data_IF_367884436373
#
_entry.id   IF_367884436373
#
_cell.length_a   1.000
_cell.length_b   1.000
_cell.length_c   1.000
_cell.angle_alpha   90.00
_cell.angle_beta   90.00
_cell.angle_gamma   90.00
#
_symmetry.space_group_name_H-M   'P 1'
#
loop_
_entity.id
_entity.type
_entity.pdbx_description
1 polymer ?
#
# COMPACT_ATOMS: atom_id res chain seq x y z
N UNK A 1 -14.47 -2.87 24.62
CA UNK A 1 -14.51 -1.36 23.65
C UNK A 1 -13.36 -0.75 23.51
N UNK A 2 -12.46 -0.69 22.47
CA UNK A 2 -11.67 0.27 22.07
C UNK A 2 -10.37 0.32 23.56
N UNK A 3 -9.12 0.08 22.57
CA UNK A 3 -7.88 0.59 22.80
C UNK A 3 -6.97 -0.19 22.11
N UNK A 4 -6.89 -0.46 20.80
CA UNK A 4 -5.55 -0.65 19.55
C UNK A 4 -5.36 0.45 18.83
N UNK A 5 -4.93 1.78 19.54
CA UNK A 5 -4.43 2.30 18.53
C UNK A 5 -3.66 3.37 19.45
N UNK A 6 -2.26 3.11 19.39
CA UNK A 6 -1.25 3.02 20.66
C UNK A 6 0.17 2.60 20.08
N UNK A 7 0.10 1.30 19.45
CA UNK A 7 1.41 0.72 19.45
C UNK A 7 2.24 0.73 18.55
N UNK A 8 2.23 2.12 17.75
CA UNK A 8 3.61 2.30 15.98
C UNK A 8 4.71 3.04 16.70
N UNK A 9 5.02 3.19 18.07
CA UNK A 9 5.90 4.62 18.71
C UNK A 9 6.86 4.44 19.76
N UNK A 10 7.30 2.91 20.42
CA UNK A 10 7.43 1.87 21.19
C UNK A 10 8.70 1.10 21.31
N UNK A 11 9.36 1.53 20.29
CA UNK A 11 10.68 0.27 20.44
C UNK A 11 11.63 0.81 19.93
N UNK A 12 12.59 2.26 20.24
CA UNK A 12 13.25 2.58 20.22
C UNK A 12 15.00 3.17 21.12
N UNK A 13 14.73 2.22 21.97
CA UNK A 13 16.15 2.85 22.66
C UNK A 13 17.51 1.36 23.15
N UNK A 14 18.49 2.13 22.90
CA UNK A 14 19.94 1.48 22.51
C UNK A 14 20.24 0.33 21.51
N UNK A 15 20.94 0.18 20.89
CA UNK A 15 22.52 0.27 20.25
C UNK A 15 22.69 0.68 19.34
N UNK A 16 23.12 1.73 19.07
CA UNK A 16 25.02 1.39 18.55
C UNK A 16 25.07 0.67 17.12
N UNK A 17 25.11 2.02 16.02
CA UNK A 17 25.80 1.57 14.66
C UNK A 17 25.34 0.40 13.92
N UNK A 18 24.76 0.61 12.71
CA UNK A 18 24.73 -0.16 11.54
C UNK A 18 23.79 0.20 10.62
N UNK A 19 24.73 0.96 9.40
CA UNK A 19 24.11 1.00 8.39
C UNK A 19 22.91 1.68 7.97
N UNK A 20 23.03 2.79 6.67
CA UNK A 20 22.79 3.76 5.66
C UNK A 20 21.16 3.00 5.65
N UNK A 21 20.52 3.61 6.54
CA UNK A 21 18.97 3.61 6.04
C UNK A 21 18.47 3.78 4.65
N UNK A 22 18.66 2.73 4.17
CA UNK A 22 18.20 2.77 2.62
C UNK A 22 16.74 3.18 2.44
N UNK A 23 16.34 4.22 2.43
CA UNK A 23 15.13 5.09 2.20
C UNK A 23 14.94 4.37 0.63
N UNK A 24 14.52 3.28 0.58
CA UNK A 24 13.32 2.13 -0.45
C UNK A 24 11.96 2.94 -1.07
N UNK A 25 12.20 4.38 -1.70
CA UNK A 25 10.95 5.04 -2.52
C UNK A 25 10.63 4.22 -3.09
N UNK A 26 9.64 3.33 -2.81
CA UNK A 26 8.90 2.12 -4.09
C UNK A 26 8.81 2.81 -5.44
N UNK A 27 9.31 2.34 -6.67
CA UNK A 27 8.64 2.75 -7.68
C UNK A 27 7.21 1.89 -8.79
N UNK A 28 6.16 2.72 -7.56
CA UNK A 28 4.96 1.47 -7.46
C UNK A 28 4.44 2.68 -7.86
N UNK A 29 3.89 2.25 -9.31
CA UNK A 29 2.71 3.13 -10.33
C UNK A 29 1.75 1.98 -10.60
N UNK A 30 0.92 3.15 -10.38
CA UNK A 30 -0.91 1.89 -11.08
C UNK A 30 -1.59 2.83 -11.76
N UNK A 31 -1.81 3.05 -12.96
CA UNK A 31 -2.69 3.81 -14.06
C UNK A 31 -2.20 5.09 -14.05
N UNK A 32 -0.64 5.49 -14.13
CA UNK A 32 -0.24 6.49 -14.13
C UNK A 32 -0.10 7.40 -12.98
N UNK A 33 -0.79 6.68 -11.56
CA UNK A 33 -0.12 7.28 -10.59
C UNK A 33 0.50 6.52 -9.50
N UNK A 34 1.80 7.28 -9.36
CA UNK A 34 2.81 6.84 -8.79
C UNK A 34 2.85 7.56 -7.18
N UNK A 35 3.15 6.47 -6.48
CA UNK A 35 2.93 6.43 -5.02
C UNK A 35 4.25 7.43 -4.81
N UNK A 36 4.10 8.03 -3.70
CA UNK A 36 5.19 8.94 -2.81
C UNK A 36 5.40 10.36 -4.09
N UNK A 37 4.51 10.28 -5.25
CA UNK A 37 4.91 11.20 -6.00
C UNK A 37 3.56 12.21 -6.59
N UNK A 38 2.43 11.53 -7.06
CA UNK A 38 1.26 12.05 -7.69
C UNK A 38 0.73 12.80 -6.78
N UNK A 39 -0.60 13.38 -6.94
CA UNK A 39 -1.39 14.54 -6.39
C UNK A 39 -2.76 13.69 -6.78
N UNK A 40 -3.58 14.84 -5.70
CA UNK A 40 -5.12 14.56 -5.89
C UNK A 40 -5.48 15.39 -7.55
N UNK A 41 -4.19 16.23 -8.05
CA UNK A 41 -4.11 16.73 -9.08
C UNK A 41 -3.79 16.04 -10.31
N UNK A 42 -2.98 14.62 -10.27
CA UNK A 42 -2.99 13.56 -11.05
C UNK A 42 -3.80 13.05 -11.03
N UNK A 43 -4.50 12.28 -9.91
CA UNK A 43 -5.20 11.56 -9.74
C UNK A 43 -6.65 11.87 -10.71
N UNK A 44 -7.15 13.62 -10.34
CA UNK A 44 -8.62 13.97 -11.59
C UNK A 44 -7.93 14.15 -12.89
N UNK A 45 -6.52 14.47 -12.96
CA UNK A 45 -6.38 14.27 -14.40
C UNK A 45 -6.41 13.15 -15.45
N UNK A 46 -5.86 12.00 -14.66
CA UNK A 46 -6.35 10.91 -15.55
C UNK A 46 -7.05 10.07 -15.15
N UNK A 47 -7.97 10.17 -14.11
CA UNK A 47 -9.19 9.17 -13.60
C UNK A 47 -10.53 9.96 -13.35
N UNK A 48 -10.44 11.06 -13.94
CA UNK A 48 -11.63 12.41 -13.60
C UNK A 48 -12.07 12.30 -12.58
N UNK A 49 -13.50 12.52 -11.87
CA UNK A 49 -13.92 13.03 -10.77
C UNK A 49 -13.81 11.27 -10.02
N UNK A 50 -13.90 11.36 -8.35
CA UNK A 50 -13.79 10.28 -7.89
C UNK A 50 -15.35 10.14 -7.85
N UNK A 51 -15.62 8.58 -7.50
CA UNK A 51 -16.66 7.93 -7.22
C UNK A 51 -17.30 8.84 -5.85
N UNK A 52 -15.94 8.91 -4.80
CA UNK A 52 -16.56 9.11 -3.27
C UNK A 52 -15.26 9.73 -3.29
N UNK A 53 -14.99 11.23 -2.30
CA UNK A 53 -14.37 11.15 -1.28
C UNK A 53 -14.23 10.98 0.14
N UNK A 54 -13.11 10.18 1.19
CA UNK A 54 -13.83 10.24 2.54
C UNK A 54 -12.30 10.97 3.04
N UNK A 55 -13.01 11.96 4.10
CA UNK A 55 -11.71 13.02 4.61
C UNK A 55 -11.25 12.04 5.89
N UNK A 56 -10.01 11.84 6.42
CA UNK A 56 -9.65 11.17 7.81
C UNK A 56 -8.59 12.07 8.08
N UNK A 57 -8.25 12.33 9.72
CA UNK A 57 -7.19 13.17 10.16
C UNK A 57 -6.02 13.93 9.16
N UNK A 58 -5.61 12.47 8.55
CA UNK A 58 -3.99 12.50 8.47
C UNK A 58 -3.73 12.47 6.55
N UNK A 59 -5.10 12.09 6.00
CA UNK A 59 -5.69 11.73 4.39
C UNK A 59 -6.48 11.94 4.08
N UNK A 60 -6.99 11.86 2.53
CA UNK A 60 -8.11 12.16 1.76
C UNK A 60 -7.74 10.50 0.84
N UNK A 61 -8.81 10.53 1.11
CA UNK A 61 -9.05 8.82 0.34
C UNK A 61 -9.98 8.97 -0.91
N UNK A 62 -9.49 8.67 -2.21
CA UNK A 62 -10.49 9.00 -2.92
C UNK A 62 -10.96 7.22 -4.03
N UNK A 63 -11.98 7.44 -3.91
CA UNK A 63 -12.28 6.31 -4.68
C UNK A 63 -12.59 6.47 -5.67
N UNK A 64 -12.35 5.27 -6.89
CA UNK A 64 -12.53 4.96 -8.22
C UNK A 64 -13.25 3.78 -8.55
N UNK A 65 -13.74 3.15 -9.76
CA UNK A 65 -14.30 2.38 -9.95
C UNK A 65 -13.49 0.66 -9.84
N UNK A 66 -11.90 1.08 -9.60
CA UNK A 66 -11.35 -0.22 -9.51
C UNK A 66 -9.66 -0.03 -9.06
N UNK A 67 -9.80 0.93 -7.78
CA UNK A 67 -8.92 1.43 -7.28
C UNK A 67 -9.44 2.42 -6.05
N UNK A 68 -8.85 2.51 -4.78
CA UNK A 68 -8.77 4.00 -4.03
C UNK A 68 -7.23 4.33 -3.95
N UNK A 69 -7.46 5.56 -3.71
CA UNK A 69 -5.84 6.43 -3.51
C UNK A 69 -5.74 7.36 -2.22
N UNK A 70 -4.73 7.07 -1.38
CA UNK A 70 -4.75 7.65 -0.21
C UNK A 70 -3.78 8.97 -0.47
N UNK A 71 -4.67 10.07 -0.39
CA UNK A 71 -3.65 11.34 -0.56
C UNK A 71 -3.25 11.64 1.16
N UNK A 72 -1.98 11.98 1.31
CA UNK A 72 -1.41 12.66 2.80
C UNK A 72 -2.02 13.93 2.44
N UNK A 73 -2.61 14.77 3.66
CA UNK A 73 -3.02 16.19 3.94
C UNK A 73 -1.36 17.30 4.06
N UNK A 74 -0.61 16.40 4.74
CA UNK A 74 0.12 17.31 5.10
C UNK A 74 1.35 18.00 3.77
N UNK A 75 1.15 17.31 2.86
CA UNK A 75 1.96 17.24 1.54
C UNK A 75 1.84 16.95 0.28
N UNK A 76 0.31 16.80 0.44
CA UNK A 76 -0.75 16.29 -0.68
C UNK A 76 -0.38 15.26 -1.72
N UNK A 77 0.72 14.54 -1.31
CA UNK A 77 0.94 13.37 -1.75
C UNK A 77 0.40 11.94 -2.07
N UNK A 78 0.48 11.11 -2.86
CA UNK A 78 -0.08 9.93 -2.74
C UNK A 78 0.84 8.93 -2.00
N UNK A 79 0.01 8.65 -0.91
CA UNK A 79 0.76 7.57 0.00
C UNK A 79 0.82 5.85 0.08
N UNK A 80 -0.59 5.85 -0.65
CA UNK A 80 -1.05 4.24 -0.95
C UNK A 80 -2.10 4.12 -2.25
N UNK A 81 -2.34 3.00 -2.72
CA UNK A 81 -3.15 2.87 -4.04
C UNK A 81 -3.40 1.53 -3.57
N UNK A 82 -4.87 1.07 -3.28
CA UNK A 82 -5.43 -0.20 -2.82
C UNK A 82 -6.14 -0.17 -3.95
N UNK A 83 -5.64 -1.25 -4.35
CA UNK A 83 -5.97 -1.76 -6.13
C UNK A 83 -7.32 -3.77 -5.44
N UNK A 84 -8.65 -3.13 -6.49
CA UNK A 84 -9.25 -3.87 -6.44
C UNK A 84 -9.80 -4.37 -8.14
N UNK A 85 -8.85 -4.09 -8.66
CA UNK A 85 -8.50 -4.62 -10.25
C UNK A 85 -8.24 -5.81 -10.53
N UNK A 86 -9.23 -6.50 -10.93
CA UNK A 86 -9.02 -8.51 -11.30
C UNK A 86 -8.09 -8.55 -12.14
N UNK A 87 -7.79 -7.39 -13.11
CA UNK A 87 -6.99 -7.51 -14.04
C UNK A 87 -5.39 -7.16 -14.09
N UNK A 88 -5.36 -6.65 -13.14
CA UNK A 88 -4.08 -5.57 -12.77
C UNK A 88 -3.36 -6.99 -12.31
N UNK A 89 -1.97 -7.06 -12.60
CA UNK A 89 -0.63 -7.68 -12.06
C UNK A 89 0.46 -6.88 -11.83
N UNK A 90 1.04 -7.42 -10.52
CA UNK A 90 2.20 -6.99 -9.89
C UNK A 90 3.90 -6.71 -10.52
N UNK A 91 5.07 -6.66 -10.26
CA UNK A 91 5.71 -7.18 -10.44
C UNK A 91 6.36 -8.41 -9.99
N UNK A 92 5.50 -9.17 -9.25
CA UNK A 92 5.58 -10.45 -9.04
C UNK A 92 4.40 -11.48 -9.79
N UNK A 93 3.81 -10.80 -10.46
CA UNK A 93 3.29 -11.50 -11.15
C UNK A 93 1.88 -12.02 -10.76
N UNK A 94 1.88 -11.26 -9.78
CA UNK A 94 0.25 -12.10 -8.65
C UNK A 94 -0.77 -11.06 -9.09
N UNK A 95 -2.06 -11.22 -8.97
CA UNK A 95 -3.20 -10.95 -9.09
C UNK A 95 -4.19 -10.88 -8.15
N UNK A 96 -5.19 -10.32 -8.07
CA UNK A 96 -6.27 -10.74 -7.25
C UNK A 96 -7.05 -11.62 -7.47
N UNK A 97 -7.07 -12.66 -6.33
CA UNK A 97 -7.89 -14.09 -6.64
C UNK A 97 -6.73 -15.01 -6.35
N UNK A 98 -6.04 -14.73 -7.03
CA UNK A 98 -4.83 -15.37 -6.58
C UNK A 98 -4.61 -16.14 -5.11
N UNK A 99 -3.58 -17.49 -4.99
CA UNK A 99 -3.80 -18.22 -3.43
C UNK A 99 -2.80 -17.56 -3.02
N UNK A 100 -3.12 -18.16 -1.37
CA UNK A 100 -2.49 -17.48 -0.64
C UNK A 100 -0.96 -18.54 -0.49
N UNK A 101 -0.81 -19.74 -1.19
CA UNK A 101 0.08 -20.60 -1.24
C UNK A 101 0.85 -19.90 -2.41
N UNK A 102 0.30 -19.48 -3.24
CA UNK A 102 0.92 -18.58 -4.48
C UNK A 102 1.92 -17.28 -4.08
N UNK A 103 1.16 -16.81 -3.14
CA UNK A 103 1.68 -15.29 -2.74
C UNK A 103 3.14 -15.91 -1.87
N UNK A 104 3.09 -16.96 -0.94
CA UNK A 104 4.10 -17.55 -0.04
C UNK A 104 5.39 -18.11 -0.69
N UNK A 105 4.95 -18.51 -1.96
CA UNK A 105 6.10 -19.34 -2.49
C UNK A 105 6.78 -17.99 -3.63
N UNK A 106 6.09 -16.93 -3.74
CA UNK A 106 7.12 -15.61 -4.27
C UNK A 106 7.60 -15.02 -3.30
N UNK A 107 7.71 -15.13 -2.18
CA UNK A 107 7.80 -13.89 -1.62
C UNK A 107 8.40 -14.63 -0.49
N UNK A 108 8.66 -15.86 -0.44
CA UNK A 108 9.53 -16.64 0.25
C UNK A 108 9.61 -16.98 2.22
N UNK A 109 9.27 -16.08 2.49
CA UNK A 109 9.00 -15.29 4.38
C UNK A 109 7.78 -14.69 5.08
N UNK A 110 7.25 -13.35 4.23
CA UNK A 110 7.07 -12.19 4.57
C UNK A 110 5.07 -12.44 4.35
N UNK A 111 4.71 -13.53 4.91
CA UNK A 111 2.86 -13.78 5.29
C UNK A 111 2.61 -13.70 6.88
N UNK A 112 2.19 -12.75 7.01
CA UNK A 112 1.27 -12.56 8.50
C UNK A 112 -0.04 -12.48 9.07
N UNK A 113 -1.04 -13.56 9.37
CA UNK A 113 -1.89 -12.74 9.51
C UNK A 113 -2.98 -13.05 7.80
N UNK A 114 -3.63 -12.50 7.61
CA UNK A 114 -4.89 -11.91 6.16
C UNK A 114 -4.16 -11.10 5.62
N UNK A 115 -2.67 -10.75 5.81
CA UNK A 115 -1.39 -10.08 4.99
C UNK A 115 -0.41 -10.81 3.97
N UNK A 116 -0.01 -10.52 3.35
CA UNK A 116 1.45 -10.76 3.07
C UNK A 116 2.24 -9.54 2.39
N UNK A 117 3.40 -9.15 3.05
CA UNK A 117 3.94 -8.31 2.49
C UNK A 117 5.19 -8.42 1.89
N UNK A 118 5.42 -7.72 0.51
CA UNK A 118 6.74 -7.28 -0.44
C UNK A 118 7.33 -6.23 0.05
N UNK A 119 8.75 -6.41 0.69
CA UNK A 119 8.87 -5.00 1.33
C UNK A 119 10.21 -4.75 0.70
N UNK A 120 10.09 -5.33 -0.67
CA UNK A 120 11.17 -4.53 -1.27
C UNK A 120 10.87 -4.35 -2.70
N UNK A 121 8.89 -4.35 -3.12
CA UNK A 121 8.35 -3.28 -4.00
C UNK A 121 7.75 -2.79 -3.44
N UNK A 122 7.29 -2.43 -1.81
CA UNK A 122 6.23 -2.06 -1.14
C UNK A 122 4.39 -2.35 -1.40
N UNK A 123 4.81 -3.53 -1.69
CA UNK A 123 3.63 -4.26 -2.23
C UNK A 123 2.50 -5.40 -0.94
N UNK A 124 1.63 -4.78 -0.58
CA UNK A 124 0.83 -5.86 0.13
C UNK A 124 -0.09 -6.17 0.04
N UNK A 125 -0.34 -7.64 0.01
CA UNK A 125 -1.60 -8.83 -0.98
C UNK A 125 -2.56 -8.52 1.29
N UNK A 126 -3.68 -8.23 0.78
CA UNK A 126 -4.70 -8.74 1.44
C UNK A 126 -5.19 -9.75 1.33
N UNK A 127 -5.65 -11.08 2.51
CA UNK A 127 -6.45 -12.00 1.61
C UNK A 127 -7.48 -12.12 2.44
N UNK A 128 -8.76 -12.53 1.66
CA UNK A 128 -10.24 -13.46 2.15
C UNK A 128 -9.81 -14.66 2.09
N UNK A 129 -9.68 -15.09 2.93
CA UNK A 129 -9.60 -16.78 2.81
C UNK A 129 -8.24 -17.33 2.36
N UNK A 130 -8.51 -17.65 1.49
CA UNK A 130 -7.16 -18.36 0.71
C UNK A 130 -7.09 -17.34 -0.57
N UNK A 131 -7.30 -16.21 -1.24
CA UNK A 131 -7.45 -15.49 -2.07
C UNK A 131 -6.84 -14.44 -1.63
N UNK A 132 -5.94 -13.53 -2.61
CA UNK A 132 -6.04 -12.41 -2.78
C UNK A 132 -7.48 -11.66 -2.66
N UNK A 133 -7.47 -10.50 -2.35
CA UNK A 133 -9.13 -9.58 -2.35
C UNK A 133 -8.92 -8.24 -2.48
N UNK A 134 -7.39 -7.81 -2.56
CA UNK A 134 -6.87 -6.38 -2.82
C UNK A 134 -5.12 -6.97 -2.74
N UNK A 135 -4.76 -5.68 -3.74
CA UNK A 135 -3.58 -5.49 -3.40
C UNK A 135 -3.18 -3.74 -2.96
N UNK A 136 -2.14 -3.55 -2.05
CA UNK A 136 -1.49 -2.12 -2.19
C UNK A 136 -0.19 -2.22 -2.09
N UNK A 137 -0.22 -1.00 -2.95
CA UNK A 137 1.33 -0.13 -3.30
C UNK A 137 1.23 0.52 -2.32
N UNK A 138 2.14 0.65 -1.41
CA UNK A 138 2.59 1.51 -0.20
C UNK A 138 3.88 2.42 -0.78
N UNK A 139 3.65 3.88 -0.05
CA UNK A 139 4.77 4.49 -0.30
C UNK A 139 6.09 4.09 0.95
N UNK A 140 5.84 3.50 1.22
CA UNK A 140 6.67 3.58 2.97
C UNK A 140 6.63 2.18 3.67
N UNK A 141 7.16 1.39 4.13
CA UNK A 141 6.90 0.33 5.35
C UNK A 141 7.79 0.35 6.11
N UNK A 142 8.05 1.07 6.81
CA UNK A 142 8.91 1.64 8.12
C UNK A 142 9.53 0.59 8.60
N UNK A 143 10.33 -0.16 9.32
CA UNK A 143 10.86 -1.05 10.08
C UNK A 143 10.85 -0.37 11.66
#
# INVERSE_FOLDING_TARGET
MCFILGMMLALILNTGNVFAADYMNYDSTYKNIKVGSSTERSLKHFHGKPLRTLEKDKYTLFRYRKFDAAVNKHDGKVRSIIIFDRSYKDRNYLKIGDSRKKVERALKKDVNGDNAIDRVHGIVYWFDGNRIEKIVLANRLHR
#
